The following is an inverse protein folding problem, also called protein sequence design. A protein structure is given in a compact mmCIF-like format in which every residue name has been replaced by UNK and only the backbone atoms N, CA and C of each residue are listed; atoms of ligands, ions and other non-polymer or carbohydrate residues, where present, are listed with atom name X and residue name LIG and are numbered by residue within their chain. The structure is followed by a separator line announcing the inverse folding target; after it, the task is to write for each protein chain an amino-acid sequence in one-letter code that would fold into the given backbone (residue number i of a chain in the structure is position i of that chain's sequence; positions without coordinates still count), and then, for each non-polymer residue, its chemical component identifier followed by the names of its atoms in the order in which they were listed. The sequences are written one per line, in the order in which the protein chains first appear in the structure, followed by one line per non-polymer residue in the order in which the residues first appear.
data_IF_279248378204
#
_entry.id   IF_279248378204
#
_cell.length_a   1.000
_cell.length_b   1.000
_cell.length_c   1.000
_cell.angle_alpha   90.00
_cell.angle_beta   90.00
_cell.angle_gamma   90.00
#
_symmetry.space_group_name_H-M   'P 1'
#
loop_
_entity.id
_entity.type
_entity.pdbx_description
1 polymer ?
#
# COMPACT_ATOMS: atom_id res chain seq x y z
N UNK A 1 -30.74 -12.96 4.02
CA UNK A 1 -30.22 -13.84 4.85
C UNK A 1 -29.17 -14.45 3.68
N UNK A 2 -27.65 -14.14 4.20
CA UNK A 2 -26.65 -14.14 3.31
C UNK A 2 -26.45 -15.72 2.97
N UNK A 3 -26.91 -16.58 1.37
CA UNK A 3 -26.72 -17.71 1.36
C UNK A 3 -25.15 -18.31 1.57
N UNK A 4 -25.09 -18.82 2.86
CA UNK A 4 -23.46 -19.63 3.02
C UNK A 4 -23.45 -20.81 1.59
N UNK A 5 -22.91 -20.06 0.70
CA UNK A 5 -22.56 -20.97 -0.66
C UNK A 5 -20.66 -21.31 -0.38
N UNK A 6 -21.01 -22.43 -0.48
CA UNK A 6 -19.44 -23.02 0.01
C UNK A 6 -19.44 -24.04 -1.40
N UNK A 7 -17.61 -24.19 -1.54
CA UNK A 7 -17.39 -24.93 -2.89
C UNK A 7 -16.48 -25.62 -2.72
N UNK A 8 -16.34 -26.75 -3.08
CA UNK A 8 -14.99 -27.89 -2.52
C UNK A 8 -13.79 -27.42 -3.72
N UNK A 9 -12.64 -27.02 -3.27
CA UNK A 9 -11.76 -26.99 -4.34
C UNK A 9 -10.73 -28.26 -3.57
N UNK A 10 -10.19 -28.88 -4.33
CA UNK A 10 -9.10 -29.50 -4.12
C UNK A 10 -9.69 -30.36 -3.07
N UNK A 11 -11.04 -30.78 -2.53
CA UNK A 11 -10.84 -31.20 -0.94
C UNK A 11 -11.50 -30.76 -0.18
N UNK A 12 -11.07 -29.19 0.13
CA UNK A 12 -11.46 -28.77 0.95
C UNK A 12 -12.37 -27.68 0.73
N UNK A 13 -13.44 -27.48 1.75
CA UNK A 13 -14.59 -26.70 1.73
C UNK A 13 -14.29 -25.43 1.38
N UNK A 14 -14.47 -24.68 0.92
CA UNK A 14 -14.36 -23.28 0.96
C UNK A 14 -15.40 -22.51 1.53
N UNK A 15 -15.65 -21.78 2.26
CA UNK A 15 -16.81 -20.89 2.55
C UNK A 15 -16.64 -19.34 1.31
N UNK A 16 -17.55 -19.37 1.19
CA UNK A 16 -17.71 -17.47 0.49
C UNK A 16 -17.53 -16.58 1.49
N UNK A 17 -16.18 -16.26 1.30
CA UNK A 17 -16.15 -14.64 2.25
C UNK A 17 -16.41 -13.70 1.12
N UNK A 18 -16.37 -12.15 1.43
CA UNK A 18 -16.91 -11.37 1.22
C UNK A 18 -15.27 -10.63 0.46
N UNK A 19 -14.51 -11.02 0.72
CA UNK A 19 -13.08 -11.01 0.37
C UNK A 19 -12.16 -12.26 0.40
N UNK A 20 -11.02 -12.34 -0.44
CA UNK A 20 -10.45 -13.57 -0.71
C UNK A 20 -8.80 -13.16 -0.69
N UNK A 21 -8.26 -13.42 0.22
CA UNK A 21 -6.82 -13.32 0.15
C UNK A 21 -6.13 -14.43 -0.57
N UNK A 22 -5.33 -13.65 -1.74
CA UNK A 22 -4.62 -14.97 -2.90
C UNK A 22 -3.43 -14.57 -2.74
N UNK A 23 -1.92 -14.66 -2.47
CA UNK A 23 -0.75 -14.63 -2.52
C UNK A 23 -0.15 -13.20 -2.16
N UNK A 24 -0.91 -12.81 -1.40
CA UNK A 24 -0.92 -11.54 -0.87
C UNK A 24 -1.79 -10.18 -1.24
N UNK A 25 -2.60 -10.59 -2.32
CA UNK A 25 -3.62 -9.81 -2.92
C UNK A 25 -5.32 -9.79 -1.90
N UNK A 26 -5.71 -8.94 -1.66
CA UNK A 26 -7.01 -9.59 -1.32
C UNK A 26 -7.62 -8.70 -2.72
N UNK A 27 -8.45 -9.96 -2.69
CA UNK A 27 -9.42 -9.93 -3.82
C UNK A 27 -11.36 -9.47 -3.30
N UNK A 28 -11.59 -8.57 -3.60
CA UNK A 28 -13.31 -7.82 -3.04
C UNK A 28 -13.72 -8.63 -4.60
N UNK A 29 -15.00 -8.75 -4.41
CA UNK A 29 -15.77 -9.36 -4.74
C UNK A 29 -16.35 -8.85 -6.24
N UNK A 30 -16.15 -7.60 -6.22
CA UNK A 30 -16.47 -6.75 -7.43
C UNK A 30 -14.95 -6.27 -8.23
N UNK A 31 -13.61 -6.60 -7.84
CA UNK A 31 -12.44 -6.62 -7.91
C UNK A 31 -11.99 -5.13 -8.04
N UNK A 32 -12.63 -4.33 -7.20
CA UNK A 32 -12.21 -2.62 -6.71
C UNK A 32 -10.98 -2.64 -6.02
N UNK A 33 -10.85 -3.48 -5.34
CA UNK A 33 -9.35 -3.89 -4.56
C UNK A 33 -9.72 -2.59 -3.31
N UNK A 34 -10.43 -1.96 -3.19
CA UNK A 34 -10.56 -0.97 -2.29
C UNK A 34 -10.24 -1.69 -0.37
N UNK A 35 -10.48 -2.71 -0.39
CA UNK A 35 -10.13 -3.41 1.11
C UNK A 35 -8.15 -3.66 1.21
N UNK A 36 -7.75 -4.29 0.15
CA UNK A 36 -6.66 -4.23 -0.28
C UNK A 36 -6.00 -3.00 0.09
N UNK A 37 -5.92 -1.74 -0.82
CA UNK A 37 -5.79 -0.38 -0.74
C UNK A 37 -5.47 0.21 0.57
N UNK A 38 -6.78 -0.44 1.63
CA UNK A 38 -6.75 0.26 2.71
C UNK A 38 -5.59 -0.88 3.64
N UNK A 39 -5.66 -1.98 3.54
CA UNK A 39 -4.26 -2.65 4.26
C UNK A 39 -2.90 -1.79 3.78
N UNK A 40 -2.84 -2.24 2.35
CA UNK A 40 -1.54 -1.95 1.76
C UNK A 40 -0.97 -0.26 2.80
N UNK A 41 -2.19 0.45 2.72
CA UNK A 41 -1.73 1.96 3.46
C UNK A 41 -1.60 1.61 5.04
N UNK A 42 -2.16 0.94 5.69
CA UNK A 42 -1.87 0.66 7.24
C UNK A 42 -0.57 -0.05 7.34
N UNK A 43 -0.23 -1.18 6.71
CA UNK A 43 1.10 -1.45 6.28
C UNK A 43 2.66 -0.65 5.88
N UNK A 44 1.56 0.44 5.18
CA UNK A 44 3.14 1.28 4.59
C UNK A 44 3.46 2.58 5.79
N UNK A 45 2.12 3.12 6.66
CA UNK A 45 2.17 4.41 8.05
C UNK A 45 3.36 4.03 8.79
N UNK A 46 3.40 2.84 8.98
CA UNK A 46 4.51 2.69 10.48
C UNK A 46 6.00 2.43 9.58
N UNK A 47 5.99 2.14 8.65
CA UNK A 47 7.32 2.46 7.28
C UNK A 47 7.83 3.05 7.54
N UNK A 48 6.48 3.92 6.59
CA UNK A 48 7.52 5.94 6.72
C UNK A 48 7.45 6.53 7.82
N UNK A 49 7.17 6.06 9.31
CA UNK A 49 7.47 6.97 10.87
C UNK A 49 9.03 6.06 10.80
N UNK A 50 9.60 4.74 10.61
CA UNK A 50 10.62 4.04 10.68
C UNK A 50 12.04 4.94 9.59
N UNK A 51 11.15 5.26 8.27
CA UNK A 51 12.01 6.35 7.52
C UNK A 51 12.52 7.69 8.14
N UNK A 52 11.30 8.02 8.51
CA UNK A 52 11.64 8.85 9.36
C UNK A 52 12.47 9.65 10.83
N UNK A 53 13.07 8.21 11.09
CA UNK A 53 13.55 8.15 12.33
C UNK A 53 14.79 7.61 12.12
N UNK A 54 15.32 7.98 10.26
CA UNK A 54 16.30 7.50 9.96
C UNK A 54 17.15 8.48 9.61
N UNK A 55 16.11 9.76 9.43
CA UNK A 55 16.81 11.17 8.89
C UNK A 55 17.55 11.82 9.79
N UNK A 56 18.19 11.02 10.73
CA UNK A 56 19.22 12.09 12.04
C UNK A 56 20.02 13.24 11.72
N UNK A 57 20.29 14.39 11.97
CA UNK A 57 21.51 15.19 11.83
C UNK A 57 22.53 14.47 12.03
N UNK A 58 23.05 14.18 12.93
CA UNK A 58 24.69 13.16 13.07
C UNK A 58 24.70 12.12 12.79
N UNK A 59 23.64 11.55 12.70
CA UNK A 59 23.58 10.15 12.63
C UNK A 59 22.77 9.15 11.31
N UNK A 60 21.82 10.13 10.93
CA UNK A 60 21.03 9.70 9.98
C UNK A 60 21.68 8.97 8.62
N UNK A 61 20.92 9.09 7.55
CA UNK A 61 21.30 8.65 6.12
C UNK A 61 21.10 9.43 5.25
N UNK A 62 22.42 9.28 4.34
CA UNK A 62 21.94 10.67 3.12
C UNK A 62 21.13 9.95 2.47
N UNK A 63 20.32 11.20 1.71
CA UNK A 63 19.39 11.14 0.83
C UNK A 63 19.15 9.82 -0.26
N UNK A 64 20.62 9.70 -0.69
CA UNK A 64 20.62 8.23 -1.67
C UNK A 64 20.48 6.64 -1.00
N UNK A 65 21.12 6.97 -0.17
CA UNK A 65 20.99 5.73 0.78
C UNK A 65 19.44 5.66 1.63
N UNK A 66 18.14 6.95 1.80
CA UNK A 66 17.68 6.98 2.23
C UNK A 66 16.59 6.92 1.15
N UNK A 67 16.46 6.98 -0.22
CA UNK A 67 16.20 7.01 -1.54
C UNK A 67 15.99 4.90 -1.68
N UNK A 68 17.16 4.67 -1.73
CA UNK A 68 18.09 2.99 -1.63
C UNK A 68 16.27 2.08 -0.51
N UNK A 69 16.68 2.55 0.90
CA UNK A 69 15.81 1.76 2.09
C UNK A 69 14.07 2.35 1.52
N UNK A 70 14.03 3.10 1.10
CA UNK A 70 12.42 3.46 1.04
C UNK A 70 11.93 2.68 -0.58
N UNK A 71 12.88 2.55 -1.59
CA UNK A 71 12.44 1.85 -2.68
C UNK A 71 12.19 0.37 -2.39
N UNK A 72 13.43 0.17 -1.19
CA UNK A 72 13.06 -1.56 -0.62
C UNK A 72 11.57 -1.98 0.03
N UNK A 73 12.13 -1.03 1.52
CA UNK A 73 10.90 -1.04 2.51
C UNK A 73 9.77 -0.64 1.98
N UNK A 74 9.57 0.45 1.49
CA UNK A 74 8.12 0.84 1.42
C UNK A 74 7.51 0.99 0.11
N UNK A 75 8.12 0.79 -1.05
CA UNK A 75 7.85 1.22 -2.26
C UNK A 75 7.20 -0.44 -2.64
N UNK A 76 8.86 -0.95 -2.75
CA UNK A 76 8.56 -2.99 -2.92
C UNK A 76 7.65 -3.56 -2.48
N UNK A 77 6.97 -3.30 -1.36
CA UNK A 77 5.38 -3.50 -0.25
C UNK A 77 4.48 -3.08 -0.80
N UNK A 78 4.06 -1.95 -1.20
CA UNK A 78 3.33 -1.01 -2.19
C UNK A 78 3.10 -1.72 -3.47
N UNK A 79 4.19 -2.13 -4.09
CA UNK A 79 4.31 -2.65 -5.40
C UNK A 79 4.27 -4.32 -6.24
N UNK A 80 4.25 -5.01 -4.87
CA UNK A 80 3.91 -6.32 -4.55
C UNK A 80 2.43 -6.84 -5.41
N UNK A 81 2.88 -7.30 -6.51
CA UNK A 81 1.84 -7.50 -7.46
C UNK A 81 1.15 -6.82 -8.22
N UNK A 82 1.45 -5.66 -8.48
CA UNK A 82 1.13 -4.56 -8.73
C UNK A 82 0.08 -4.58 -10.21
N UNK A 83 0.76 -5.46 -10.92
CA UNK A 83 0.06 -5.96 -12.47
C UNK A 83 -1.00 -6.44 -12.02
N UNK A 84 -1.52 -7.31 -10.87
CA UNK A 84 -2.15 -7.99 -10.85
C UNK A 84 -3.52 -7.47 -10.22
N UNK A 85 -3.15 -5.99 -9.16
CA UNK A 85 -4.49 -5.42 -8.80
C UNK A 85 -4.50 -3.67 -9.30
N UNK A 86 -3.16 -2.82 -9.67
CA UNK A 86 -3.47 -1.79 -10.10
C UNK A 86 -4.78 -1.27 -11.21
N UNK A 87 -4.07 -1.99 -12.38
CA UNK A 87 -5.49 -1.89 -13.55
C UNK A 87 -7.11 -1.90 -13.21
N UNK A 88 -7.28 -2.77 -12.33
CA UNK A 88 -8.52 -2.85 -12.46
C UNK A 88 -9.13 -1.72 -11.01
N UNK A 89 -8.22 -0.76 -10.21
CA UNK A 89 -8.46 -0.59 -8.81
C UNK A 89 -8.86 1.34 -9.50
N UNK A 90 -9.82 1.77 -8.74
CA UNK A 90 -10.66 2.96 -8.74
C UNK A 90 -9.49 4.26 -8.51
N UNK A 91 -9.49 5.10 -9.37
CA UNK A 91 -8.26 6.21 -8.68
C UNK A 91 -8.48 6.64 -7.60
N UNK A 92 -9.84 6.62 -7.11
CA UNK A 92 -9.57 7.11 -5.55
C UNK A 92 -8.94 6.29 -4.58
N UNK A 93 -9.00 4.77 -4.97
CA UNK A 93 -8.24 4.63 -3.86
C UNK A 93 -6.71 4.28 -4.30
N UNK A 94 -6.16 4.18 -5.68
CA UNK A 94 -5.34 4.57 -5.56
C UNK A 94 -4.38 5.61 -5.24
N UNK A 95 -5.21 7.19 -4.86
CA UNK A 95 -4.74 8.00 -4.60
C UNK A 95 -4.61 7.83 -3.31
N UNK A 96 -4.91 7.13 -2.04
CA UNK A 96 -4.43 7.04 -0.75
C UNK A 96 -2.63 6.55 -1.03
N UNK A 97 -3.27 5.39 -1.52
CA UNK A 97 -1.59 4.88 -2.02
C UNK A 97 -0.31 5.87 -2.25
N UNK A 98 -0.81 6.62 -3.41
CA UNK A 98 0.32 7.93 -4.09
C UNK A 98 0.20 8.76 -2.77
N UNK A 99 -0.63 9.20 -1.86
CA UNK A 99 -0.32 10.43 -0.69
C UNK A 99 0.91 9.84 0.21
N UNK A 100 1.03 8.45 0.14
CA UNK A 100 2.09 7.46 1.26
C UNK A 100 3.20 7.84 0.59
N UNK A 101 3.19 7.52 -0.94
CA UNK A 101 4.50 7.67 -1.81
C UNK A 101 5.00 9.29 -1.48
N UNK A 102 4.04 9.93 -1.87
CA UNK A 102 4.49 11.52 -1.96
C UNK A 102 5.01 11.52 -0.54
N UNK A 103 4.49 11.33 0.65
CA UNK A 103 4.62 11.43 1.58
C UNK A 103 6.71 10.89 1.64
N UNK A 104 6.67 9.30 1.52
CA UNK A 104 8.01 8.79 1.39
C UNK A 104 9.02 9.90 1.10
N UNK A 105 8.62 10.09 -0.08
CA UNK A 105 9.86 10.95 -1.29
C UNK A 105 9.89 12.88 -0.34
N UNK A 106 8.64 13.54 0.27
CA UNK A 106 9.65 14.18 1.30
C UNK A 106 10.29 14.10 2.41
N UNK A 107 10.48 12.80 2.96
CA UNK A 107 11.09 12.13 3.76
C UNK A 107 12.77 12.40 3.40
N UNK A 108 12.60 11.61 2.05
CA UNK A 108 13.96 11.37 1.45
C UNK A 108 14.37 12.85 0.80
N UNK A 109 13.95 13.64 0.80
CA UNK A 109 14.46 14.72 0.55
C UNK A 109 14.25 16.09 1.49
N UNK A 110 13.32 15.89 2.69
CA UNK A 110 13.70 16.70 3.62
C UNK A 110 12.66 17.84 2.96
N UNK A 111 12.35 17.68 1.68
CA UNK A 111 10.56 18.96 1.75
C UNK A 111 9.46 18.85 2.57
N UNK A 112 9.29 20.21 2.52
CA UNK A 112 7.96 20.29 3.08
C UNK A 112 6.56 20.26 2.51
N UNK A 113 5.48 19.67 2.64
CA UNK A 113 4.06 19.69 1.75
C UNK A 113 4.03 21.05 1.45
N UNK A 114 3.95 21.62 0.40
CA UNK A 114 3.09 22.74 -0.16
C UNK A 114 1.72 23.33 -0.15
N UNK A 115 1.37 24.26 0.44
CA UNK A 115 0.05 24.57 0.73
C UNK A 115 -0.68 24.67 -0.42
N UNK A 116 -1.91 24.11 -0.43
CA UNK A 116 -2.31 24.26 -1.81
C UNK A 116 -2.90 25.39 -1.78
N UNK A 117 -2.64 26.72 -3.25
CA UNK A 117 -2.97 27.47 -3.40
C UNK A 117 -4.30 27.52 -3.89
N UNK A 118 -5.80 27.82 -3.10
CA UNK A 118 -6.70 27.71 -3.87
C UNK A 118 -6.58 28.51 -4.86
N UNK A 119 -6.89 28.49 -6.51
CA UNK A 119 -7.57 29.35 -7.54
C UNK A 119 -9.11 29.26 -7.99
#
# INVERSE_FOLDING_TARGET
MATLLSIKVAGVTVKARDTLNLLGVTLDRLLHFGQHCKKLNQRTRPRLTHLRRLTGRDWGLEEKQLRTVANGYVRGALEHAAEAWLPSTPPSHVEVLEREMRAAARIITGCVASTRHTR
#
